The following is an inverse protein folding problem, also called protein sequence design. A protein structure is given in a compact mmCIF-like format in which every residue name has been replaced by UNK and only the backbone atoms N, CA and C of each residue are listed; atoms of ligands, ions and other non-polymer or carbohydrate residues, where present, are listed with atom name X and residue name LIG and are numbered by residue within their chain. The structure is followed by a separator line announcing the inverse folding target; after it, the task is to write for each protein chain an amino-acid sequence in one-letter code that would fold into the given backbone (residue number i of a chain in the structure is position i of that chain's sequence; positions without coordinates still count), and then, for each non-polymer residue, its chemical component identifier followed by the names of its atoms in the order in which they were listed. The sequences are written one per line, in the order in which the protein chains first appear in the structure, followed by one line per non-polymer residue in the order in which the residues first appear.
data_IF_279791698596
#
_entry.id   IF_279791698596
#
_cell.length_a   1.000
_cell.length_b   1.000
_cell.length_c   1.000
_cell.angle_alpha   90.00
_cell.angle_beta   90.00
_cell.angle_gamma   90.00
#
_symmetry.space_group_name_H-M   'P 1'
#
loop_
_entity.id
_entity.type
_entity.pdbx_description
1 polymer ?
#
# COMPACT_ATOMS: atom_id res chain seq x y z
N UNK A 1 -4.47 -37.64 -0.03
CA UNK A 1 -5.43 -36.86 1.03
C UNK A 1 -4.70 -35.39 1.10
N UNK A 2 -4.20 -34.56 -0.17
CA UNK A 2 -3.78 -33.66 -0.14
C UNK A 2 -4.42 -32.14 0.17
N UNK A 3 -4.42 -31.88 1.08
CA UNK A 3 -5.27 -30.97 2.06
C UNK A 3 -4.84 -29.39 1.60
N UNK A 4 -4.54 -28.76 0.24
CA UNK A 4 -4.26 -28.22 -0.45
C UNK A 4 -4.65 -26.54 0.96
N UNK A 5 -3.20 -26.31 1.40
CA UNK A 5 -3.27 -24.85 2.33
C UNK A 5 -3.66 -23.74 1.39
N UNK A 6 -5.15 -23.59 1.25
CA UNK A 6 -5.78 -22.42 0.54
C UNK A 6 -5.18 -21.44 1.84
N UNK A 7 -4.26 -20.97 1.94
CA UNK A 7 -3.89 -19.61 2.42
C UNK A 7 -3.90 -18.62 1.27
N UNK A 8 -4.35 -17.26 2.01
CA UNK A 8 -5.01 -16.48 0.98
C UNK A 8 -3.97 -15.89 0.52
N UNK A 9 -3.23 -15.97 -0.68
CA UNK A 9 -1.94 -15.68 -0.90
C UNK A 9 -2.03 -13.80 -1.03
N UNK A 10 -1.67 -12.95 -0.03
CA UNK A 10 -2.32 -11.81 0.26
C UNK A 10 -1.20 -11.28 -0.98
N UNK A 11 -1.91 -10.10 -1.51
CA UNK A 11 -1.58 -9.72 -2.93
C UNK A 11 0.05 -9.03 -2.46
N UNK A 12 0.80 -8.33 -3.32
CA UNK A 12 1.67 -8.03 -3.55
C UNK A 12 1.54 -6.62 -2.84
N UNK A 13 1.79 -5.66 -2.29
CA UNK A 13 1.24 -4.23 -2.38
C UNK A 13 1.94 -3.75 -3.47
N UNK A 14 0.62 -2.44 -4.05
CA UNK A 14 1.16 -1.45 -5.22
C UNK A 14 1.80 -0.97 -4.78
N UNK A 15 2.64 -0.27 -3.73
CA UNK A 15 3.44 0.65 -3.83
C UNK A 15 4.31 0.17 -2.81
N UNK A 16 5.33 0.45 -2.28
CA UNK A 16 6.30 0.30 -1.30
C UNK A 16 6.84 1.70 -0.63
N UNK A 17 8.28 1.65 0.65
CA UNK A 17 8.61 2.19 0.91
C UNK A 17 9.13 3.60 0.03
N UNK A 18 9.98 2.91 -0.98
CA UNK A 18 10.74 3.73 -2.30
C UNK A 18 9.92 4.41 -2.69
N UNK A 19 8.64 4.07 -3.00
CA UNK A 19 8.06 5.44 -4.01
C UNK A 19 7.38 6.50 -2.82
N UNK A 20 7.50 6.22 -1.92
CA UNK A 20 6.99 7.56 -1.19
C UNK A 20 8.59 8.19 -1.13
N UNK A 21 9.31 7.80 -1.01
CA UNK A 21 10.76 8.38 -0.64
C UNK A 21 10.61 9.25 -2.25
N UNK A 22 10.76 8.49 -3.17
CA UNK A 22 10.57 9.12 -5.00
C UNK A 22 9.39 10.81 -4.95
N UNK A 23 8.67 10.41 -3.44
CA UNK A 23 7.51 11.55 -4.04
C UNK A 23 7.92 12.48 -3.06
N UNK A 24 9.18 12.69 -2.17
CA UNK A 24 9.96 13.63 -1.58
C UNK A 24 9.76 13.29 0.36
N UNK A 25 8.75 11.98 0.72
CA UNK A 25 9.01 11.58 1.62
C UNK A 25 10.47 11.17 2.47
N UNK A 26 10.56 11.36 3.86
CA UNK A 26 11.37 10.93 4.49
C UNK A 26 10.86 9.96 5.52
N UNK A 27 11.59 8.52 5.20
CA UNK A 27 11.68 7.55 5.88
C UNK A 27 11.09 8.03 7.36
N UNK A 28 10.08 7.17 7.64
CA UNK A 28 9.98 7.60 9.31
C UNK A 28 8.51 6.79 10.01
N UNK A 29 7.96 6.85 11.02
CA UNK A 29 7.12 5.69 11.42
C UNK A 29 6.01 6.02 10.31
N UNK A 30 5.87 7.40 9.96
CA UNK A 30 4.85 7.52 9.04
C UNK A 30 4.28 6.64 8.08
N UNK A 31 5.36 6.28 7.30
CA UNK A 31 5.62 4.96 6.32
C UNK A 31 4.70 4.23 6.52
N UNK A 32 4.71 3.62 7.59
CA UNK A 32 4.14 2.30 8.17
C UNK A 32 2.68 2.76 8.06
N UNK A 33 2.21 3.80 8.45
CA UNK A 33 0.85 4.19 8.57
C UNK A 33 0.32 4.76 7.15
N UNK A 34 1.18 5.07 6.06
CA UNK A 34 0.19 5.25 5.05
C UNK A 34 0.78 4.20 3.71
N UNK A 35 1.72 3.26 4.68
CA UNK A 35 1.67 1.87 3.59
C UNK A 35 0.76 0.62 4.21
N UNK A 36 0.23 0.56 5.19
CA UNK A 36 -0.56 0.23 6.07
C UNK A 36 -1.90 0.64 5.00
N UNK A 37 -2.17 2.13 4.92
CA UNK A 37 -3.37 2.60 4.64
C UNK A 37 -3.86 2.25 3.46
N UNK A 38 -2.90 2.59 2.22
CA UNK A 38 -2.79 1.58 1.07
C UNK A 38 -3.09 0.50 0.82
N UNK A 39 -2.50 -0.35 1.86
CA UNK A 39 -2.68 -1.87 1.63
C UNK A 39 -4.08 -1.94 1.94
N UNK A 40 -4.62 -1.72 2.93
CA UNK A 40 -5.83 -1.72 3.36
C UNK A 40 -6.80 -1.52 2.03
N UNK A 41 -6.77 -0.36 1.21
CA UNK A 41 -7.56 0.01 0.21
C UNK A 41 -7.19 -0.66 -0.69
N UNK A 42 -6.15 -1.32 -0.91
CA UNK A 42 -5.97 -2.39 -1.96
C UNK A 42 -6.48 -3.61 -1.60
N UNK A 43 -6.40 -4.10 -0.73
CA UNK A 43 -7.32 -5.21 0.22
C UNK A 43 -8.96 -5.35 -0.27
N UNK A 44 -9.40 -4.04 -0.11
CA UNK A 44 -10.73 -4.06 -0.25
C UNK A 44 -11.28 -3.48 -1.38
N UNK A 45 -9.93 -3.53 -2.76
CA UNK A 45 -10.08 -3.28 -4.24
C UNK A 45 -10.16 -2.23 -4.53
N UNK A 46 -10.45 -0.97 -3.65
CA UNK A 46 -10.34 0.56 -3.74
C UNK A 46 -9.57 0.84 -5.08
N UNK A 47 -7.71 0.33 -4.90
CA UNK A 47 -6.96 0.55 -5.22
C UNK A 47 -6.82 -0.93 -6.39
N UNK A 48 -6.36 -0.75 -7.28
CA UNK A 48 -5.56 -2.21 -8.30
C UNK A 48 -4.19 -2.12 -8.39
N UNK A 49 -3.86 -0.69 -8.76
CA UNK A 49 -2.76 -0.66 -9.56
C UNK A 49 -1.69 0.78 -8.69
N UNK A 50 -0.33 0.84 -9.72
CA UNK A 50 0.51 1.13 -8.82
C UNK A 50 0.36 3.10 -8.42
N UNK A 51 -0.34 3.82 -9.66
CA UNK A 51 -0.65 4.72 -9.85
C UNK A 51 -1.76 5.08 -8.92
N UNK A 52 -2.55 4.01 -8.40
CA UNK A 52 -3.57 4.55 -7.62
C UNK A 52 -2.74 4.68 -5.92
N UNK A 53 -2.19 4.07 -5.96
CA UNK A 53 -1.80 3.63 -4.94
C UNK A 53 -0.60 4.64 -4.44
N UNK A 54 -0.06 5.63 -5.25
CA UNK A 54 0.53 6.59 -5.28
C UNK A 54 -0.13 7.86 -5.54
N UNK A 55 -1.33 8.09 -5.86
CA UNK A 55 -2.28 8.84 -5.87
C UNK A 55 -2.92 8.86 -4.78
N UNK A 56 -3.74 7.76 -3.85
CA UNK A 56 -3.70 7.95 -2.57
C UNK A 56 -2.80 8.24 -1.60
N UNK A 57 -0.99 8.31 -1.37
CA UNK A 57 -0.07 8.41 -0.95
C UNK A 57 -0.56 10.04 -0.93
N UNK A 58 -0.28 10.46 -1.94
CA UNK A 58 -0.07 11.98 -2.41
C UNK A 58 -1.76 12.63 -1.47
N UNK A 59 -2.42 12.00 -1.51
CA UNK A 59 -3.77 12.77 -0.71
C UNK A 59 -3.94 12.54 0.81
N UNK A 60 -3.21 11.11 1.22
CA UNK A 60 -2.80 11.14 2.66
C UNK A 60 -2.38 11.99 3.12
N UNK A 61 -1.23 12.67 2.27
CA UNK A 61 0.35 13.56 2.68
C UNK A 61 -0.57 14.92 2.51
N UNK A 62 -1.11 15.04 1.81
CA UNK A 62 -1.95 16.51 1.56
C UNK A 62 -3.02 16.80 2.96
N UNK A 63 -3.75 15.95 3.38
CA UNK A 63 -4.81 15.64 4.38
C UNK A 63 -3.78 16.04 5.55
N UNK A 64 -2.70 16.35 5.91
CA UNK A 64 -2.40 16.93 7.21
C UNK A 64 -1.00 18.36 6.84
#
# INVERSE_FOLDING_TARGET
MDELKNEPIKPKPLITGDDLISLGLNPGPKFKNILSEIFDEQLEGNINSKEKGIKLAKTILSRK
#
